data_IF_661577217852
#
_entry.id   IF_661577217852
#
_cell.length_a   1.000
_cell.length_b   1.000
_cell.length_c   1.000
_cell.angle_alpha   90.00
_cell.angle_beta   90.00
_cell.angle_gamma   90.00
#
_symmetry.space_group_name_H-M   'P 1'
#
loop_
_entity.id
_entity.type
_entity.pdbx_description
1 polymer ?
#
# COMPACT_ATOMS: atom_id res chain seq x y z
N UNK A 1 -16.64 40.48 -17.23
CA UNK A 1 -17.43 39.32 -16.44
C UNK A 1 -17.12 37.89 -16.34
N UNK A 2 -15.65 37.92 -16.79
CA UNK A 2 -15.05 36.22 -16.88
C UNK A 2 -13.83 36.24 -16.16
N UNK A 3 -13.78 35.83 -15.00
CA UNK A 3 -12.32 35.09 -14.27
C UNK A 3 -13.20 34.43 -13.23
N UNK A 4 -14.01 34.92 -12.16
CA UNK A 4 -14.19 34.23 -11.38
C UNK A 4 -14.35 32.15 -11.47
N UNK A 5 -14.91 32.14 -12.44
CA UNK A 5 -15.09 30.60 -13.00
C UNK A 5 -14.37 29.94 -13.42
N UNK A 6 -13.35 30.43 -14.05
CA UNK A 6 -12.51 29.72 -14.66
C UNK A 6 -11.35 28.98 -13.04
N UNK A 7 -11.08 30.35 -12.07
CA UNK A 7 -10.51 29.51 -11.03
C UNK A 7 -10.79 28.68 -10.04
N UNK A 8 -12.26 28.63 -9.89
CA UNK A 8 -13.09 27.54 -9.34
C UNK A 8 -12.99 26.69 -10.22
N UNK A 9 -13.07 26.06 -11.53
CA UNK A 9 -12.42 24.77 -12.37
C UNK A 9 -11.73 24.15 -11.88
N UNK A 10 -10.10 25.28 -11.19
CA UNK A 10 -9.16 24.83 -11.76
C UNK A 10 -8.92 24.00 -10.38
N UNK A 11 -9.54 24.55 -9.23
CA UNK A 11 -9.50 24.32 -7.49
C UNK A 11 -10.52 23.18 -7.58
N UNK A 12 -12.01 22.42 -8.47
CA UNK A 12 -12.34 21.30 -8.33
C UNK A 12 -11.67 20.19 -9.17
N UNK A 13 -10.38 20.28 -10.13
CA UNK A 13 -10.40 19.06 -10.64
C UNK A 13 -9.04 18.99 -9.70
N UNK A 14 -8.31 19.35 -8.57
CA UNK A 14 -7.72 19.15 -7.53
C UNK A 14 -8.57 18.02 -6.53
N UNK A 15 -9.71 17.09 -6.93
CA UNK A 15 -10.48 16.09 -6.28
C UNK A 15 -9.20 14.86 -5.98
N UNK A 16 -8.49 14.89 -4.73
CA UNK A 16 -7.90 13.98 -3.79
C UNK A 16 -7.00 13.52 -4.41
N UNK A 17 -6.43 14.47 -4.64
CA UNK A 17 -4.69 13.74 -4.23
C UNK A 17 -4.45 13.83 -2.85
N UNK A 18 -5.22 12.19 -1.86
CA UNK A 18 -5.19 12.18 -0.69
C UNK A 18 -3.57 11.87 -0.54
N UNK A 19 -2.59 12.51 -0.49
CA UNK A 19 -1.39 12.40 0.15
C UNK A 19 -1.95 11.29 1.51
N UNK A 20 -1.40 10.10 1.76
CA UNK A 20 -2.08 9.95 3.30
C UNK A 20 -0.75 10.64 3.82
N UNK A 21 -1.34 11.54 5.11
CA UNK A 21 -0.37 12.23 5.56
C UNK A 21 0.46 10.92 6.56
N UNK A 22 1.64 11.24 6.73
CA UNK A 22 2.82 10.57 7.45
C UNK A 22 2.72 10.27 9.01
N UNK A 23 1.13 10.53 9.49
CA UNK A 23 0.55 9.71 10.50
C UNK A 23 -0.31 9.35 9.85
N UNK A 24 -0.63 8.88 8.68
CA UNK A 24 -1.94 7.52 8.47
C UNK A 24 -1.10 6.09 7.86
N UNK A 25 0.25 6.40 8.11
CA UNK A 25 1.03 5.66 8.07
C UNK A 25 1.54 4.66 9.11
N UNK A 26 0.43 4.48 9.74
CA UNK A 26 0.49 3.65 10.69
C UNK A 26 0.61 1.67 10.34
N UNK A 27 1.34 2.01 9.93
CA UNK A 27 2.00 0.15 9.80
C UNK A 27 1.84 -0.10 11.30
N UNK A 28 1.54 -1.25 11.35
CA UNK A 28 1.27 -1.76 12.70
C UNK A 28 2.42 -1.63 13.53
N UNK A 29 2.58 -1.35 14.56
CA UNK A 29 3.87 -1.95 15.50
C UNK A 29 3.65 -3.20 16.34
N UNK A 30 3.89 -4.12 16.09
CA UNK A 30 3.56 -5.49 16.39
C UNK A 30 3.60 -5.78 18.17
N UNK A 31 4.73 -5.17 18.59
CA UNK A 31 5.61 -4.67 19.98
C UNK A 31 3.77 -3.36 20.50
N UNK A 32 3.63 -2.41 20.11
CA UNK A 32 2.76 -1.59 20.56
C UNK A 32 1.19 -1.80 20.34
N UNK A 33 1.12 -2.40 18.95
CA UNK A 33 -1.05 -2.43 19.03
C UNK A 33 -1.36 -4.22 19.35
N UNK A 34 0.12 -5.02 19.81
CA UNK A 34 -0.35 -6.45 20.14
C UNK A 34 -1.19 -6.96 18.85
N UNK A 35 -1.10 -6.45 17.44
CA UNK A 35 -1.30 -7.50 16.66
C UNK A 35 0.19 -8.27 15.93
N UNK A 36 0.01 -9.50 15.82
CA UNK A 36 0.74 -10.33 14.94
C UNK A 36 1.11 -10.31 13.72
N UNK A 37 -0.10 -9.95 12.57
CA UNK A 37 0.42 -9.54 11.60
C UNK A 37 0.67 -7.94 11.22
N UNK A 38 1.21 -7.61 10.87
CA UNK A 38 1.65 -5.91 10.17
C UNK A 38 1.93 -5.68 9.04
N UNK A 39 1.87 -4.25 8.45
CA UNK A 39 2.93 -3.40 7.57
C UNK A 39 4.00 -3.10 8.07
N UNK A 40 5.14 -3.89 7.78
CA UNK A 40 6.83 -2.99 8.04
C UNK A 40 6.87 -2.43 6.87
N UNK A 41 8.14 -1.09 6.82
CA UNK A 41 8.51 -0.63 6.23
C UNK A 41 9.56 -1.37 4.73
N UNK A 42 9.28 -1.41 3.86
CA UNK A 42 10.44 -1.76 2.87
C UNK A 42 10.96 -0.75 2.10
N UNK A 43 12.40 -0.33 1.75
CA UNK A 43 13.13 0.69 0.92
C UNK A 43 13.64 0.16 -0.08
N UNK A 44 12.56 0.08 -1.41
CA UNK A 44 13.75 -0.38 -2.51
C UNK A 44 14.25 0.66 -3.21
N UNK A 45 15.11 0.50 -4.17
CA UNK A 45 15.58 1.37 -4.67
C UNK A 45 15.35 0.77 -6.66
N UNK A 46 14.02 1.81 -7.36
CA UNK A 46 13.41 1.09 -8.51
C UNK A 46 14.63 1.49 -9.63
N UNK A 47 15.04 1.89 -10.19
CA UNK A 47 16.28 2.62 -11.02
C UNK A 47 17.33 1.63 -10.76
N UNK A 48 17.47 1.25 -9.51
CA UNK A 48 18.35 -0.51 -10.10
C UNK A 48 17.94 -1.57 -10.17
N UNK A 49 16.42 -1.57 -10.38
CA UNK A 49 15.60 -2.06 -11.03
C UNK A 49 15.54 -2.64 -12.36
N UNK A 50 14.98 -0.70 -13.33
CA UNK A 50 14.88 -0.66 -14.06
C UNK A 50 15.48 0.48 -14.15
N UNK A 51 16.94 0.69 -15.51
CA UNK A 51 17.55 2.21 -14.77
C UNK A 51 16.53 3.51 -16.17
N UNK A 52 15.36 2.63 -16.72
CA UNK A 52 14.72 3.34 -17.29
C UNK A 52 13.79 4.35 -16.25
N UNK A 53 13.21 4.07 -15.04
CA UNK A 53 12.79 4.66 -14.03
C UNK A 53 13.15 6.06 -13.71
N UNK A 54 12.90 7.12 -13.34
CA UNK A 54 13.01 8.38 -12.97
C UNK A 54 12.79 8.46 -12.24
N UNK A 55 11.94 8.73 -11.48
CA UNK A 55 11.23 8.59 -10.29
C UNK A 55 9.77 7.91 -10.09
N UNK A 56 9.74 7.20 -8.61
CA UNK A 56 11.02 7.72 -7.62
C UNK A 56 11.84 6.49 -7.43
N UNK A 57 13.26 7.18 -7.53
CA UNK A 57 14.47 6.79 -7.13
C UNK A 57 14.57 5.43 -6.01
N UNK A 58 14.23 6.13 -5.00
CA UNK A 58 14.08 5.47 -3.44
C UNK A 58 12.55 5.21 -3.14
N UNK A 59 12.15 3.96 -2.85
CA UNK A 59 10.39 4.63 -2.11
C UNK A 59 10.45 3.50 -1.06
N UNK A 60 9.53 3.83 -0.09
CA UNK A 60 9.08 2.82 0.66
C UNK A 60 7.96 1.66 -0.06
N UNK A 61 7.51 0.65 -0.63
CA UNK A 61 6.71 -0.01 -1.15
C UNK A 61 6.51 -1.03 0.13
N UNK A 62 6.45 -0.80 1.24
CA UNK A 62 5.95 -1.78 2.38
C UNK A 62 5.87 -3.28 2.14
N UNK A 63 6.15 -3.95 3.15
CA UNK A 63 5.54 -5.88 3.35
C UNK A 63 4.46 -6.13 4.14
N UNK A 64 4.10 -7.37 4.13
CA UNK A 64 3.47 -7.42 5.36
C UNK A 64 4.24 -8.83 5.84
N UNK A 65 4.48 -8.84 7.33
CA UNK A 65 4.72 -9.93 7.78
C UNK A 65 4.49 -10.53 8.99
N UNK A 66 4.88 -11.32 10.52
CA UNK A 66 4.36 -11.57 11.31
C UNK A 66 3.31 -12.58 11.04
N UNK A 67 3.23 -13.13 12.47
CA UNK A 67 1.95 -14.48 12.61
C UNK A 67 0.57 -14.08 12.52
N UNK A 68 -0.39 -14.74 12.63
CA UNK A 68 -1.68 -14.40 12.62
C UNK A 68 -2.48 -14.95 13.69
N UNK A 69 -3.08 -14.28 14.24
CA UNK A 69 -3.32 -14.88 15.68
C UNK A 69 -4.76 -14.65 15.19
N UNK A 70 -5.87 -14.99 16.34
CA UNK A 70 -7.13 -14.47 16.39
C UNK A 70 -7.88 -13.68 16.81
N UNK A 71 -6.83 -12.50 17.09
CA UNK A 71 -7.05 -11.39 17.16
C UNK A 71 -6.83 -10.39 16.17
N UNK A 72 -6.02 -11.08 14.82
CA UNK A 72 -5.59 -10.08 13.89
C UNK A 72 -6.95 -10.08 12.71
N UNK A 73 -6.91 -9.44 11.93
CA UNK A 73 -7.71 -9.30 10.37
C UNK A 73 -8.11 -10.40 9.83
N UNK A 74 -8.57 -11.48 10.32
CA UNK A 74 -8.28 -13.18 9.88
C UNK A 74 -9.91 -13.32 8.91
N UNK A 75 -9.55 -13.86 7.40
CA UNK A 75 -10.68 -14.43 6.60
C UNK A 75 -11.69 -15.04 7.42
N UNK A 76 -12.73 -14.69 6.81
CA UNK A 76 -14.01 -15.98 7.22
C UNK A 76 -13.40 -17.58 6.63
N UNK A 77 -12.68 -17.95 6.19
CA UNK A 77 -12.22 -19.42 5.77
C UNK A 77 -10.85 -19.49 6.63
N UNK A 78 -10.37 -18.38 6.96
CA UNK A 78 -9.17 -19.12 8.62
C UNK A 78 -10.31 -19.17 9.80
N UNK A 79 -11.41 -18.15 9.87
CA UNK A 79 -12.30 -18.07 11.18
C UNK A 79 -12.71 -20.20 10.84
N UNK A 80 -13.24 -20.48 10.02
CA UNK A 80 -13.65 -21.36 9.57
C UNK A 80 -12.90 -22.78 9.87
N UNK A 81 -10.95 -22.77 9.40
CA UNK A 81 -10.43 -23.41 10.29
C UNK A 81 -9.92 -24.02 11.50
N UNK A 82 -9.78 -22.36 12.43
CA UNK A 82 -9.95 -22.44 13.80
C UNK A 82 -11.09 -23.08 14.03
N UNK A 83 -11.86 -23.01 13.81
CA UNK A 83 -13.09 -23.55 14.48
C UNK A 83 -14.03 -25.08 13.79
N UNK A 84 -13.42 -25.09 12.88
CA UNK A 84 -13.22 -26.55 12.26
C UNK A 84 -12.39 -27.53 12.55
N UNK A 85 -11.42 -27.22 12.39
CA UNK A 85 -9.58 -27.90 12.72
C UNK A 85 -9.43 -27.97 13.91
N UNK A 86 -9.50 -27.12 15.03
CA UNK A 86 -9.17 -26.68 15.91
C UNK A 86 -7.41 -26.11 15.69
N UNK A 87 -7.19 -25.85 14.29
CA UNK A 87 -5.98 -25.78 13.90
C UNK A 87 -5.36 -24.26 14.57
N UNK A 88 -4.17 -24.46 15.48
CA UNK A 88 -3.94 -22.94 15.60
C UNK A 88 -2.97 -22.39 14.57
N UNK A 89 -3.09 -22.67 13.25
CA UNK A 89 -2.42 -21.66 11.89
C UNK A 89 -3.77 -21.13 11.25
N UNK A 90 -4.25 -19.66 11.24
CA UNK A 90 -5.29 -19.67 10.66
C UNK A 90 -5.00 -19.05 9.49
N UNK A 91 -3.78 -18.94 9.11
CA UNK A 91 -3.08 -18.41 7.64
C UNK A 91 -1.92 -17.74 7.79
N UNK A 92 -1.48 -17.00 6.66
CA UNK A 92 -0.18 -16.29 6.31
C UNK A 92 -0.57 -14.71 6.75
N UNK A 93 0.21 -14.37 6.99
CA UNK A 93 0.12 -12.54 6.83
C UNK A 93 0.51 -11.65 5.18
N UNK A 94 -0.54 -11.42 4.72
CA UNK A 94 -0.21 -10.78 3.18
C UNK A 94 -1.22 -9.79 3.19
N UNK A 95 -0.31 -9.22 2.23
CA UNK A 95 -1.13 -7.88 1.30
C UNK A 95 -3.04 -7.90 1.39
N UNK A 96 -3.26 -7.12 1.91
CA UNK A 96 -5.01 -6.90 1.57
C UNK A 96 -5.38 -6.19 1.00
N UNK A 97 -5.28 -4.67 0.70
CA UNK A 97 -5.21 -3.59 -0.26
C UNK A 97 -3.77 -2.89 -0.31
N UNK A 98 -3.73 -2.62 -1.76
CA UNK A 98 -2.45 -1.83 -2.58
C UNK A 98 -2.73 -0.73 -3.39
N UNK A 99 -2.09 0.54 -2.73
CA UNK A 99 -2.33 1.66 -3.04
C UNK A 99 -1.61 1.88 -4.79
N UNK A 100 -2.59 2.94 -5.71
CA UNK A 100 -1.86 2.78 -6.85
C UNK A 100 -0.73 3.88 -6.76
N UNK A 101 0.19 3.43 -7.07
CA UNK A 101 1.58 3.86 -7.21
C UNK A 101 2.65 4.48 -9.06
N UNK A 102 2.80 5.74 -8.68
CA UNK A 102 2.93 6.03 -10.00
C UNK A 102 4.57 6.16 -9.88
N UNK A 103 5.18 5.92 -11.45
CA UNK A 103 6.08 5.86 -11.69
C UNK A 103 6.29 6.44 -13.16
N UNK A 104 7.45 7.28 -12.68
CA UNK A 104 8.28 8.17 -14.20
C UNK A 104 9.02 7.35 -14.73
N UNK A 105 8.76 7.41 -16.18
CA UNK A 105 9.54 5.97 -16.89
C UNK A 105 10.28 6.77 -18.17
N UNK A 106 11.49 6.74 -18.76
CA UNK A 106 12.38 7.56 -20.39
C UNK A 106 12.01 6.23 -21.38
N UNK A 107 10.76 6.30 -21.72
CA UNK A 107 11.17 5.38 -23.56
C UNK A 107 11.93 6.51 -24.54
N UNK A 108 11.63 5.69 -25.46
CA UNK A 108 12.52 6.05 -27.06
C UNK A 108 11.01 7.52 -27.21
N UNK A 109 10.22 8.27 -26.96
CA UNK A 109 9.42 9.13 -27.43
C UNK A 109 9.87 10.33 -26.28
N UNK A 110 9.54 10.00 -24.74
CA UNK A 110 9.65 10.75 -23.88
C UNK A 110 9.93 10.72 -22.42
N UNK A 111 9.22 11.22 -21.49
CA UNK A 111 8.75 10.60 -20.15
C UNK A 111 7.16 10.05 -20.53
N UNK A 112 7.01 8.92 -19.97
CA UNK A 112 5.54 8.70 -19.71
C UNK A 112 5.22 8.40 -18.04
N UNK A 113 4.37 8.52 -17.97
CA UNK A 113 3.98 8.16 -15.84
C UNK A 113 3.35 6.81 -16.78
N UNK A 114 2.88 5.90 -15.84
CA UNK A 114 3.01 4.49 -15.60
C UNK A 114 2.25 4.56 -13.88
N UNK A 115 1.27 3.78 -13.91
CA UNK A 115 0.18 3.51 -12.33
C UNK A 115 0.34 2.33 -12.22
N UNK A 116 0.82 2.18 -11.07
CA UNK A 116 0.73 0.11 -10.31
C UNK A 116 -0.17 -0.05 -9.14
N UNK A 117 -1.14 -1.00 -9.73
CA UNK A 117 -1.98 -0.81 -8.81
C UNK A 117 -1.49 -1.75 -7.22
N UNK A 118 -0.68 -2.45 -7.82
CA UNK A 118 -0.17 -3.97 -6.93
C UNK A 118 1.45 -3.84 -6.37
N UNK A 119 2.09 -2.81 -6.18
CA UNK A 119 3.14 -2.45 -5.90
C UNK A 119 3.39 -2.08 -4.41
N UNK A 120 2.51 -0.61 -4.30
CA UNK A 120 2.86 -0.05 -2.54
C UNK A 120 1.85 -1.04 -1.87
N UNK A 121 1.94 -1.35 -0.61
CA UNK A 121 1.40 -2.08 0.29
C UNK A 121 0.56 -1.58 1.63
N UNK A 122 -0.56 -1.15 1.06
CA UNK A 122 -1.60 -0.30 2.40
C UNK A 122 -1.48 -0.30 3.78
N UNK A 123 -1.98 -1.76 3.46
CA UNK A 123 -2.46 -2.67 4.70
C UNK A 123 -2.48 -4.19 4.77
N UNK A 124 -2.53 -5.08 5.74
CA UNK A 124 -2.10 -6.36 5.72
C UNK A 124 -3.15 -7.46 6.29
N UNK A 125 -3.78 -8.79 6.23
CA UNK A 125 -4.50 -9.14 6.96
C UNK A 125 -4.01 -10.53 6.89
N UNK A 126 -4.90 -11.69 7.81
CA UNK A 126 -4.51 -13.01 8.15
C UNK A 126 -5.35 -14.09 7.08
N UNK A 127 -4.64 -14.88 6.10
CA UNK A 127 -5.17 -15.65 5.08
C UNK A 127 -5.07 -16.72 4.56
#
# INVERSE_FOLDING_TARGET
MVNCYLIIFITLTFVNFIQPSEDDNSGCDAKEDGKSCCRFSHFVNLHKIDPKIIAPHNTNIGYCGGNCSLRDNITNNGLIRYAALKELFVGCCHPKTFVPFEILKRDKHGIISEYHSNLYTFNCRCG
#
